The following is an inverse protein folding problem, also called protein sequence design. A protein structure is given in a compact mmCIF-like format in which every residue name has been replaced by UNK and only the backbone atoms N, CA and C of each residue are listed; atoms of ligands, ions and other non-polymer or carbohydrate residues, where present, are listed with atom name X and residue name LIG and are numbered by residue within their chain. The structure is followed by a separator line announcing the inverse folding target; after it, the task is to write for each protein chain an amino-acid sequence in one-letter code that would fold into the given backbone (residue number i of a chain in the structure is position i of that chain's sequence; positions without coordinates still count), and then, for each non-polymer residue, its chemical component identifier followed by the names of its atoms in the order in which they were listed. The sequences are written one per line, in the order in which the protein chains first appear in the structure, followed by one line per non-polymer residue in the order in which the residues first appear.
data_IF_904033132586
#
_entry.id   IF_904033132586
#
_cell.length_a   1.000
_cell.length_b   1.000
_cell.length_c   1.000
_cell.angle_alpha   90.00
_cell.angle_beta   90.00
_cell.angle_gamma   90.00
#
_symmetry.space_group_name_H-M   'P 1'
#
loop_
_entity.id
_entity.type
_entity.pdbx_description
1 polymer ?
#
# COMPACT_ATOMS: atom_id res chain seq x y z
N UNK A 1 -7.93 -3.50 0.08
CA UNK A 1 -7.21 -2.41 -0.13
C UNK A 1 -6.05 -2.26 0.34
N UNK A 2 -4.83 -2.43 -0.95
CA UNK A 2 -3.70 -2.24 -1.06
C UNK A 2 -3.46 -1.04 -1.24
N UNK A 3 -2.50 -0.17 -0.36
CA UNK A 3 -2.49 1.29 -0.14
C UNK A 3 -1.34 1.62 -0.27
N UNK A 4 -0.55 2.29 -1.34
CA UNK A 4 0.57 3.12 -1.42
C UNK A 4 0.60 4.71 -1.18
N UNK A 5 1.33 4.95 0.09
CA UNK A 5 1.17 5.90 0.72
C UNK A 5 2.28 7.31 -0.65
N UNK A 6 1.38 8.43 -0.27
CA UNK A 6 2.55 9.68 -1.09
C UNK A 6 3.11 10.17 -0.45
N UNK A 7 4.08 10.91 -0.78
CA UNK A 7 5.37 11.94 -0.51
C UNK A 7 6.48 11.65 -1.15
N UNK A 8 5.69 12.20 -1.99
CA UNK A 8 6.90 12.74 -3.55
C UNK A 8 8.22 11.34 -3.66
N UNK A 9 7.63 10.18 -3.16
CA UNK A 9 8.20 9.16 -3.08
C UNK A 9 9.86 9.53 -1.98
N UNK A 10 9.86 10.30 -1.84
CA UNK A 10 10.88 10.50 -0.49
C UNK A 10 10.45 11.07 0.93
N UNK A 11 9.10 10.84 1.11
CA UNK A 11 8.84 11.45 2.40
C UNK A 11 7.30 10.13 2.24
N UNK A 12 6.89 9.98 4.02
CA UNK A 12 5.78 9.51 4.38
C UNK A 12 6.26 7.94 4.86
N UNK A 13 5.49 7.45 5.72
CA UNK A 13 5.84 5.98 6.49
C UNK A 13 3.96 5.39 6.46
N UNK A 14 4.31 4.39 6.92
CA UNK A 14 3.42 3.22 7.56
C UNK A 14 2.53 3.99 8.99
N UNK A 15 3.18 4.70 9.62
CA UNK A 15 3.01 5.03 11.06
C UNK A 15 2.10 6.47 10.61
N UNK A 16 2.40 7.16 9.88
CA UNK A 16 1.86 8.76 9.58
C UNK A 16 0.55 8.53 8.41
N UNK A 17 0.46 7.15 8.07
CA UNK A 17 -0.68 6.88 6.99
C UNK A 17 -1.69 6.20 7.75
N UNK A 18 -1.40 5.53 8.85
CA UNK A 18 -2.25 4.25 9.51
C UNK A 18 -3.74 5.02 9.97
N UNK A 19 -3.86 6.51 10.54
CA UNK A 19 -5.05 7.13 10.74
C UNK A 19 -5.99 7.18 9.62
N UNK A 20 -4.81 7.64 8.34
CA UNK A 20 -5.99 7.80 6.70
C UNK A 20 -6.39 6.11 6.17
N UNK A 21 -5.45 5.17 6.52
CA UNK A 21 -6.29 3.22 6.38
C UNK A 21 -7.01 3.02 7.57
N UNK A 22 -6.91 3.14 8.71
CA UNK A 22 -8.25 3.07 9.67
C UNK A 22 -9.37 3.76 9.14
N UNK A 23 -9.17 4.68 8.92
CA UNK A 23 -10.54 5.71 7.85
C UNK A 23 -11.24 5.01 7.32
N UNK A 24 -10.41 4.50 6.14
CA UNK A 24 -10.52 3.96 5.20
C UNK A 24 -11.02 2.44 5.51
N UNK A 25 -10.66 1.92 5.93
CA UNK A 25 -11.02 0.53 6.25
C UNK A 25 -12.43 0.37 7.37
N UNK A 26 -12.36 1.19 8.06
CA UNK A 26 -13.63 1.29 8.59
C UNK A 26 -14.97 2.14 7.97
N UNK A 27 -14.61 3.00 7.03
CA UNK A 27 -15.94 3.46 6.02
C UNK A 27 -16.38 2.47 4.68
N UNK A 28 -15.29 1.86 4.49
CA UNK A 28 -15.73 0.55 3.08
C UNK A 28 -16.01 -0.80 3.46
N UNK A 29 -15.68 -1.19 4.92
CA UNK A 29 -15.67 -2.13 5.63
C UNK A 29 -14.84 -3.20 5.01
N UNK A 30 -13.34 -2.30 4.07
CA UNK A 30 -12.37 -3.57 3.48
C UNK A 30 -10.70 -3.83 4.63
N UNK A 31 -10.77 -4.36 4.58
CA UNK A 31 -9.42 -4.71 4.92
C UNK A 31 -8.16 -4.06 3.60
N UNK A 32 -7.23 -3.12 4.97
CA UNK A 32 -6.49 -1.81 4.06
C UNK A 32 -4.90 -2.49 4.61
N UNK A 33 -4.29 -2.75 3.63
CA UNK A 33 -2.84 -2.70 3.89
C UNK A 33 -2.03 -1.89 3.19
N UNK A 34 -1.27 -0.97 3.91
CA UNK A 34 -0.42 0.18 3.35
C UNK A 34 0.76 -0.78 3.38
N UNK A 35 1.68 -0.21 2.54
CA UNK A 35 2.86 -1.07 2.29
C UNK A 35 4.03 0.08 2.38
N UNK A 36 4.89 -0.37 3.08
CA UNK A 36 6.20 0.85 3.32
C UNK A 36 7.32 -0.01 2.53
N UNK A 37 7.08 0.86 1.40
CA UNK A 37 7.91 0.75 0.11
C UNK A 37 9.55 1.96 0.35
N UNK A 38 10.52 1.16 -0.44
CA UNK A 38 11.16 1.91 0.11
C UNK A 38 11.54 3.38 -0.83
N UNK A 39 12.36 4.58 -0.17
CA UNK A 39 11.67 5.94 -0.01
C UNK A 39 13.37 6.31 -0.88
N UNK A 40 13.18 7.34 -1.74
CA UNK A 40 14.26 8.82 -2.26
C UNK A 40 14.87 9.42 -1.21
N UNK A 41 15.86 9.87 -1.20
CA UNK A 41 17.16 9.52 -2.13
C UNK A 41 17.85 8.47 -2.11
N UNK A 42 17.65 7.53 -0.73
CA UNK A 42 18.74 6.55 -0.50
C UNK A 42 18.11 5.11 -1.58
N UNK A 43 17.18 5.15 -2.21
CA UNK A 43 16.56 3.90 -3.17
C UNK A 43 15.97 5.27 -4.11
N UNK A 44 16.46 5.15 -5.15
CA UNK A 44 16.22 5.95 -6.36
C UNK A 44 14.97 4.84 -7.19
N UNK A 45 14.50 5.46 -8.06
CA UNK A 45 13.62 5.04 -9.23
C UNK A 45 14.14 3.81 -9.97
N UNK A 46 13.98 2.77 -10.20
CA UNK A 46 12.17 2.27 -10.11
C UNK A 46 12.06 1.63 -8.82
N UNK A 47 13.20 1.46 -7.92
CA UNK A 47 12.65 1.08 -6.54
C UNK A 47 11.34 0.85 -5.37
N UNK A 48 11.25 1.95 -5.52
CA UNK A 48 9.89 1.83 -4.55
C UNK A 48 8.79 1.18 -5.72
N UNK A 49 8.77 1.56 -7.13
CA UNK A 49 7.53 0.62 -8.19
C UNK A 49 7.91 -0.78 -7.79
N UNK A 50 9.54 -0.90 -7.92
CA UNK A 50 9.32 -2.66 -7.55
C UNK A 50 8.87 -2.97 -6.41
N UNK A 51 9.09 -2.57 -5.21
CA UNK A 51 8.56 -2.74 -3.73
C UNK A 51 7.08 -2.81 -3.88
N UNK A 52 5.86 -1.91 -4.45
CA UNK A 52 4.83 -1.52 -4.96
C UNK A 52 4.54 -3.58 -5.49
N UNK A 53 4.94 -3.12 -6.71
CA UNK A 53 4.25 -4.15 -7.67
C UNK A 53 4.63 -5.79 -6.89
N UNK A 54 6.00 -5.80 -5.86
CA UNK A 54 6.34 -7.24 -5.05
C UNK A 54 5.36 -7.59 -4.08
N UNK A 55 5.07 -6.22 -3.22
CA UNK A 55 4.20 -6.32 -1.84
C UNK A 55 2.30 -6.39 -2.73
N UNK A 56 2.23 -6.04 -4.16
CA UNK A 56 0.85 -6.62 -4.44
C UNK A 56 0.31 -7.64 -4.90
N UNK A 57 1.51 -8.04 -5.85
CA UNK A 57 1.76 -10.10 -5.96
C UNK A 57 1.98 -10.90 -4.76
N UNK A 58 2.60 -10.48 -3.75
CA UNK A 58 2.50 -11.33 -2.06
C UNK A 58 1.41 -11.09 -1.56
N UNK A 59 0.24 -9.69 -1.43
CA UNK A 59 -0.60 -9.83 -1.03
C UNK A 59 -1.67 -11.05 -1.64
N UNK A 60 -1.81 -10.90 -3.61
CA UNK A 60 -2.84 -11.21 -4.11
C UNK A 60 -2.58 -12.86 -3.88
N UNK A 61 -1.70 -13.68 -3.86
CA UNK A 61 -1.04 -14.44 -3.74
C UNK A 61 -1.16 -15.21 -1.63
N UNK A 62 -1.32 -14.25 -1.19
CA UNK A 62 -1.92 -14.08 0.01
C UNK A 62 -3.17 -13.80 0.69
N UNK A 63 -4.05 -13.47 -0.30
CA UNK A 63 -5.85 -13.29 0.02
C UNK A 63 -6.30 -13.84 0.96
N UNK A 64 -6.43 -15.46 0.71
CA UNK A 64 -7.14 -16.00 1.42
C UNK A 64 -6.79 -16.50 2.72
N UNK A 65 -5.27 -17.02 3.15
CA UNK A 65 -4.71 -16.72 4.17
C UNK A 65 -4.39 -15.40 4.94
N UNK A 66 -4.40 -14.12 4.64
CA UNK A 66 -4.53 -12.53 5.27
C UNK A 66 -6.68 -12.65 5.84
N UNK A 67 -6.89 -12.50 4.87
CA UNK A 67 -8.63 -12.41 4.71
C UNK A 67 -9.51 -13.53 5.24
N UNK A 68 -9.54 -14.78 5.01
CA UNK A 68 -10.15 -15.63 4.53
C UNK A 68 -10.67 -16.30 3.71
N UNK A 69 -10.62 -15.37 3.14
CA UNK A 69 -11.56 -15.88 1.58
C UNK A 69 -11.08 -15.16 0.35
N UNK A 70 -11.21 -15.54 -0.88
CA UNK A 70 -11.02 -15.06 -1.84
C UNK A 70 -12.03 -13.40 -2.02
N UNK A 71 -11.52 -12.17 -1.98
CA UNK A 71 -11.99 -11.30 -1.96
C UNK A 71 -11.11 -10.56 -3.57
N UNK A 72 -11.96 -9.53 -3.49
CA UNK A 72 -11.52 -8.70 -4.89
C UNK A 72 -10.27 -8.03 -4.25
N UNK A 73 -9.56 -7.66 -5.06
CA UNK A 73 -8.39 -6.91 -4.61
C UNK A 73 -8.51 -5.60 -5.27
N UNK A 74 -8.48 -4.28 -4.59
CA UNK A 74 -8.08 -3.06 -4.75
C UNK A 74 -7.04 -2.59 -4.75
N UNK A 75 -6.43 -1.91 -5.72
CA UNK A 75 -5.35 -1.01 -5.37
C UNK A 75 -5.95 0.99 -5.41
N UNK A 76 -5.40 1.71 -4.59
CA UNK A 76 -4.95 2.73 -4.19
C UNK A 76 -4.14 3.25 -3.51
N UNK A 77 -4.04 4.56 -3.77
CA UNK A 77 -2.62 5.68 -3.13
C UNK A 77 -2.99 7.06 -3.51
N UNK A 78 -2.21 7.88 -3.17
CA UNK A 78 -2.42 9.59 -3.23
C UNK A 78 -0.77 9.77 -3.52
N UNK A 79 -1.04 11.08 -4.56
CA UNK A 79 -0.46 11.99 -4.91
C UNK A 79 0.95 10.68 -5.62
N UNK A 80 2.08 10.74 -5.22
CA UNK A 80 3.43 9.53 -5.53
C UNK A 80 2.81 8.26 -5.23
N UNK A 81 1.90 8.00 -4.44
CA UNK A 81 1.56 6.44 -4.38
C UNK A 81 0.37 6.25 -5.19
N UNK A 82 -0.40 7.63 -5.82
CA UNK A 82 -1.41 7.41 -7.15
C UNK A 82 -0.81 7.19 -8.38
N UNK A 83 0.85 7.74 -8.65
CA UNK A 83 1.20 7.79 -9.66
C UNK A 83 1.25 6.21 -10.72
#
# INVERSE_FOLDING_TARGET
VVYFHGGGWVLGTIAEFSPLARRLATRTGCAVVLVEYRTAPEYRFPTAVDDAWLALRWIDDALERLVGERVPLIVAGDSAGGN
#
